data_IF_318541696378
#
_entry.id   IF_318541696378
#
_cell.length_a   1.000
_cell.length_b   1.000
_cell.length_c   1.000
_cell.angle_alpha   90.00
_cell.angle_beta   90.00
_cell.angle_gamma   90.00
#
_symmetry.space_group_name_H-M   'P 1'
#
loop_
_entity.id
_entity.type
_entity.pdbx_description
1 polymer ?
#
# COMPACT_ATOMS: atom_id res chain seq x y z
N UNK A 1 -27.43 32.65 -60.32
CA UNK A 1 -26.28 31.91 -59.94
C UNK A 1 -25.82 31.01 -58.97
N UNK A 2 -26.54 30.28 -58.96
CA UNK A 2 -26.16 29.23 -57.03
C UNK A 2 -25.03 28.37 -57.65
N UNK A 3 -23.68 28.43 -56.74
CA UNK A 3 -22.83 28.38 -56.47
C UNK A 3 -22.61 26.50 -55.90
N UNK A 4 -23.12 25.22 -56.10
CA UNK A 4 -22.71 24.09 -55.66
C UNK A 4 -21.81 23.59 -55.05
N UNK A 5 -21.44 24.12 -53.42
CA UNK A 5 -19.85 23.72 -53.14
C UNK A 5 -20.37 22.20 -53.09
N UNK A 6 -19.23 21.91 -53.96
CA UNK A 6 -18.90 20.43 -53.65
C UNK A 6 -17.84 20.11 -52.53
N UNK A 7 -18.68 19.14 -51.77
CA UNK A 7 -18.05 18.78 -50.34
C UNK A 7 -17.24 17.76 -50.53
N UNK A 8 -15.49 18.16 -50.39
CA UNK A 8 -14.90 17.62 -50.18
C UNK A 8 -14.27 16.25 -50.56
N UNK A 9 -14.30 15.32 -51.54
CA UNK A 9 -13.75 13.58 -51.63
C UNK A 9 -13.10 13.54 -50.19
N UNK A 10 -12.11 14.34 -50.62
CA UNK A 10 -10.74 14.46 -49.06
C UNK A 10 -11.67 13.80 -47.54
N UNK A 11 -12.40 14.76 -47.15
CA UNK A 11 -13.01 14.64 -46.09
C UNK A 11 -13.65 13.07 -45.75
N UNK A 12 -14.37 12.37 -46.90
CA UNK A 12 -14.95 10.92 -46.98
C UNK A 12 -13.34 10.25 -46.62
N UNK A 13 -12.69 10.15 -47.57
CA UNK A 13 -11.54 9.69 -47.22
C UNK A 13 -10.64 9.51 -46.14
N UNK A 14 -10.29 10.79 -45.62
CA UNK A 14 -9.66 10.46 -44.05
C UNK A 14 -10.49 10.10 -43.43
N UNK A 15 -12.05 10.18 -43.37
CA UNK A 15 -12.70 9.25 -42.45
C UNK A 15 -12.50 7.94 -42.52
N UNK A 16 -12.49 7.27 -43.66
CA UNK A 16 -12.24 6.29 -43.85
C UNK A 16 -10.94 5.48 -43.56
N UNK A 17 -9.92 6.69 -43.43
CA UNK A 17 -8.89 6.01 -43.03
C UNK A 17 -8.84 5.80 -41.66
N UNK A 18 -9.28 7.06 -40.90
CA UNK A 18 -9.53 6.81 -39.68
C UNK A 18 -10.18 5.42 -39.08
N UNK A 19 -11.61 5.33 -39.67
CA UNK A 19 -12.13 4.23 -39.13
C UNK A 19 -11.44 2.65 -39.02
N UNK A 20 -10.25 2.25 -40.59
CA UNK A 20 -9.82 1.34 -40.68
C UNK A 20 -8.38 1.29 -39.83
N UNK A 21 -7.73 2.91 -39.42
CA UNK A 21 -6.69 2.39 -38.13
C UNK A 21 -7.23 2.37 -37.19
N UNK A 22 -8.65 2.91 -36.56
CA UNK A 22 -9.15 2.59 -35.69
C UNK A 22 -9.46 0.82 -35.59
N UNK A 23 -9.97 0.44 -36.40
CA UNK A 23 -10.54 -0.99 -36.43
C UNK A 23 -9.08 -2.38 -36.59
N UNK A 24 -7.99 -1.78 -37.16
CA UNK A 24 -6.77 -2.42 -36.68
C UNK A 24 -6.51 -2.23 -35.25
N UNK A 25 -6.23 -0.76 -34.52
CA UNK A 25 -5.73 -0.82 -33.48
C UNK A 25 -7.00 -1.32 -32.40
N UNK A 26 -8.37 -1.67 -32.56
CA UNK A 26 -9.05 -3.04 -31.96
C UNK A 26 -8.57 -4.06 -32.16
N UNK A 27 -8.02 -4.46 -33.13
CA UNK A 27 -8.00 -5.53 -33.58
C UNK A 27 -6.77 -6.45 -32.85
N UNK A 28 -5.48 -5.21 -33.08
CA UNK A 28 -4.15 -5.75 -32.49
C UNK A 28 -4.55 -5.53 -30.69
N UNK A 29 -5.50 -5.14 -30.04
CA UNK A 29 -5.52 -4.81 -28.80
C UNK A 29 -6.10 -6.56 -28.42
N UNK A 30 -7.28 -6.95 -29.39
CA UNK A 30 -8.16 -7.92 -29.14
C UNK A 30 -7.29 -9.26 -29.06
N UNK A 31 -6.16 -8.89 -29.91
CA UNK A 31 -5.33 -10.04 -29.96
C UNK A 31 -3.95 -10.40 -28.76
N UNK A 32 -4.18 -8.92 -28.21
CA UNK A 32 -3.19 -8.78 -27.31
C UNK A 32 -4.00 -9.28 -26.26
N UNK A 33 -4.93 -9.36 -25.96
CA UNK A 33 -6.19 -9.95 -24.81
C UNK A 33 -6.23 -11.13 -24.79
N UNK A 34 -6.07 -11.62 -25.89
CA UNK A 34 -6.59 -13.03 -26.38
C UNK A 34 -5.12 -13.52 -25.81
N UNK A 35 -3.76 -13.17 -26.25
CA UNK A 35 -2.63 -14.04 -26.13
C UNK A 35 -2.20 -13.65 -24.85
N UNK A 36 -2.95 -12.67 -23.92
CA UNK A 36 -2.45 -12.58 -22.76
C UNK A 36 -3.29 -13.51 -21.75
N UNK A 37 -4.52 -13.71 -22.33
CA UNK A 37 -5.44 -14.53 -21.58
C UNK A 37 -5.39 -16.31 -21.63
N UNK A 38 -4.46 -16.34 -22.99
CA UNK A 38 -4.07 -17.83 -22.84
C UNK A 38 -2.79 -17.92 -22.36
N UNK A 39 -1.45 -16.96 -22.07
CA UNK A 39 -0.28 -17.48 -22.12
C UNK A 39 0.17 -17.30 -20.60
N UNK A 40 -0.77 -16.50 -19.99
CA UNK A 40 -0.89 -15.83 -18.00
C UNK A 40 -1.96 -16.72 -17.98
N UNK A 41 -2.16 -17.77 -17.76
CA UNK A 41 -3.82 -18.38 -17.24
C UNK A 41 -3.36 -18.75 -15.40
N UNK A 42 -4.45 -18.25 -14.56
CA UNK A 42 -4.31 -18.60 -13.07
C UNK A 42 -3.12 -20.13 -13.02
N UNK A 43 -3.76 -21.01 -13.74
CA UNK A 43 -2.86 -22.22 -13.65
C UNK A 43 -1.98 -22.19 -13.32
N UNK A 44 -0.72 -21.03 -14.03
CA UNK A 44 0.60 -21.25 -14.76
C UNK A 44 1.21 -20.55 -13.93
N UNK A 45 0.22 -19.25 -13.36
CA UNK A 45 0.93 -18.17 -12.14
C UNK A 45 0.74 -18.62 -11.24
N UNK A 46 0.07 -18.84 -10.46
CA UNK A 46 -0.41 -18.90 -9.31
C UNK A 46 0.67 -19.99 -8.17
N UNK A 47 1.21 -21.38 -9.59
CA UNK A 47 2.33 -22.30 -8.85
C UNK A 47 3.39 -21.54 -8.78
N UNK A 48 3.78 -20.58 -9.62
CA UNK A 48 5.06 -20.20 -10.24
C UNK A 48 5.27 -19.18 -9.10
N UNK A 49 4.13 -17.85 -8.85
CA UNK A 49 4.46 -17.11 -7.94
C UNK A 49 4.60 -18.21 -5.87
N UNK A 50 3.79 -18.69 -6.14
CA UNK A 50 3.72 -19.42 -4.69
C UNK A 50 5.09 -19.91 -4.36
N UNK A 51 5.72 -20.60 -5.49
CA UNK A 51 7.41 -21.65 -5.46
C UNK A 51 8.46 -20.32 -5.33
N UNK A 52 8.22 -19.38 -5.82
CA UNK A 52 9.07 -17.89 -6.02
C UNK A 52 9.16 -17.45 -4.68
N UNK A 53 7.83 -17.21 -3.82
CA UNK A 53 7.85 -16.70 -2.66
C UNK A 53 8.32 -17.80 -1.26
N UNK A 54 8.01 -19.23 -1.64
CA UNK A 54 8.60 -20.35 -0.72
C UNK A 54 10.46 -20.05 -0.99
N UNK A 55 11.06 -19.58 -2.04
CA UNK A 55 12.54 -19.80 -1.67
C UNK A 55 13.00 -18.46 -0.97
N UNK A 56 12.44 -17.29 -1.06
CA UNK A 56 12.73 -16.12 -0.08
C UNK A 56 11.93 -15.89 1.51
N UNK A 57 10.88 -17.03 1.87
CA UNK A 57 10.33 -17.18 2.74
C UNK A 57 10.47 -17.93 3.80
N UNK A 58 10.73 -17.85 4.81
CA UNK A 58 10.37 -18.94 6.17
C UNK A 58 9.06 -19.06 6.56
N UNK A 59 8.36 -19.39 5.31
CA UNK A 59 6.79 -19.41 5.76
C UNK A 59 6.27 -19.96 4.63
N UNK A 60 4.83 -20.49 4.94
CA UNK A 60 3.91 -21.29 4.05
C UNK A 60 3.58 -20.25 3.19
N UNK A 61 3.51 -19.82 2.05
CA UNK A 61 2.54 -18.97 0.64
C UNK A 61 1.39 -19.37 -0.04
N UNK A 62 0.39 -19.42 1.01
CA UNK A 62 -0.74 -20.07 -0.23
C UNK A 62 -1.74 -18.54 -1.00
N UNK A 63 -2.10 -19.21 -2.26
CA UNK A 63 -2.28 -18.37 -2.78
C UNK A 63 -4.05 -18.54 -3.62
N UNK A 64 -4.90 -18.43 -3.51
CA UNK A 64 -5.98 -18.98 -4.28
C UNK A 64 -6.14 -19.06 -5.26
N UNK A 65 -6.07 -17.88 -6.49
CA UNK A 65 -5.58 -17.69 -7.35
C UNK A 65 -5.13 -16.45 -7.77
N UNK A 66 -4.13 -15.89 -9.21
CA UNK A 66 -3.88 -15.02 -9.65
C UNK A 66 -4.16 -15.05 -10.97
N UNK A 67 -5.08 -13.88 -11.08
CA UNK A 67 -5.51 -13.31 -12.56
C UNK A 67 -5.09 -12.11 -12.97
N UNK A 68 -4.61 -12.61 -14.69
CA UNK A 68 -3.84 -10.96 -15.04
C UNK A 68 -5.45 -10.41 -15.41
N UNK A 69 -5.79 -8.91 -15.23
CA UNK A 69 -6.76 -7.95 -15.74
C UNK A 69 -6.33 -6.91 -16.52
N UNK A 70 -6.84 -6.91 -17.90
CA UNK A 70 -6.42 -5.64 -18.68
C UNK A 70 -7.67 -4.97 -19.43
N UNK A 71 -8.88 -5.34 -19.47
CA UNK A 71 -10.15 -4.67 -19.60
C UNK A 71 -10.59 -3.65 -18.58
N UNK A 72 -10.31 -4.64 -17.54
CA UNK A 72 -10.92 -3.21 -16.26
C UNK A 72 -9.85 -2.59 -15.45
N UNK A 73 -8.86 -2.60 -16.25
CA UNK A 73 -7.04 -1.78 -15.31
C UNK A 73 -7.07 -1.17 -17.14
N UNK A 74 -7.74 -0.97 -18.58
CA UNK A 74 -6.99 -0.45 -19.49
C UNK A 74 -6.64 1.17 -19.25
N UNK A 75 -5.32 1.81 -19.44
CA UNK A 75 -4.47 0.86 -20.68
C UNK A 75 -3.20 -0.12 -19.87
N UNK A 76 -3.53 -0.09 -18.37
CA UNK A 76 -2.59 -0.99 -17.32
C UNK A 76 -2.68 -2.16 -17.20
N UNK A 77 -1.89 -3.21 -16.86
CA UNK A 77 -1.90 -4.42 -16.65
C UNK A 77 -2.47 -4.12 -15.34
N UNK A 78 -3.16 -5.43 -14.81
CA UNK A 78 -3.55 -5.31 -13.45
C UNK A 78 -3.10 -6.90 -12.80
N UNK A 79 -2.57 -6.68 -12.05
CA UNK A 79 -2.66 -8.33 -11.51
C UNK A 79 -3.64 -8.41 -10.11
N UNK A 80 -4.55 -9.29 -10.14
CA UNK A 80 -5.30 -9.65 -8.95
C UNK A 80 -5.06 -10.88 -8.08
N UNK A 81 -4.91 -11.10 -7.37
CA UNK A 81 -4.60 -11.86 -6.52
C UNK A 81 -5.53 -12.24 -5.15
N UNK A 82 -6.61 -13.39 -5.26
CA UNK A 82 -7.27 -13.57 -4.09
C UNK A 82 -6.66 -14.53 -3.42
N UNK A 83 -7.90 -14.55 -2.09
CA UNK A 83 -7.34 -15.36 -0.77
C UNK A 83 -5.77 -16.09 -0.67
N UNK A 84 -4.92 -15.08 -0.37
CA UNK A 84 -3.78 -15.11 -0.08
C UNK A 84 -3.47 -15.29 0.99
N UNK A 85 -2.45 -15.76 1.76
CA UNK A 85 -2.58 -16.20 3.14
C UNK A 85 -0.92 -16.55 3.10
N UNK A 86 -0.44 -16.28 4.32
CA UNK A 86 1.31 -16.17 5.05
C UNK A 86 0.69 -16.98 6.14
N UNK A 87 1.58 -18.12 6.02
CA UNK A 87 1.85 -18.84 7.73
C UNK A 87 3.21 -19.19 7.98
N UNK A 88 3.77 -18.34 9.26
CA UNK A 88 5.37 -18.72 9.47
C UNK A 88 5.28 -19.98 9.72
N UNK A 89 6.81 -19.86 9.55
CA UNK A 89 7.73 -21.11 9.65
C UNK A 89 9.00 -20.71 10.91
N UNK A 90 8.67 -19.70 11.56
CA UNK A 90 9.86 -18.99 12.54
C UNK A 90 9.12 -19.91 13.87
N UNK A 91 7.96 -19.77 14.49
CA UNK A 91 7.00 -19.96 15.88
C UNK A 91 6.55 -20.87 15.22
N UNK A 92 6.66 -22.13 14.50
CA UNK A 92 6.13 -23.75 14.26
C UNK A 92 6.76 -24.36 15.56
N UNK A 93 7.49 -24.27 15.97
CA UNK A 93 8.04 -25.10 17.03
C UNK A 93 6.87 -25.01 18.79
N UNK A 94 6.03 -25.87 18.54
CA UNK A 94 6.29 -26.26 19.69
C UNK A 94 5.17 -26.14 20.51
N UNK A 95 4.56 -26.53 21.61
CA UNK A 95 3.38 -26.29 22.64
C UNK A 95 3.09 -25.64 22.94
N UNK A 96 3.07 -24.21 22.21
CA UNK A 96 1.62 -23.24 22.47
C UNK A 96 0.61 -23.81 21.20
N UNK A 97 -0.20 -24.78 21.45
CA UNK A 97 -1.71 -25.19 20.27
C UNK A 97 -2.00 -23.98 20.19
N UNK A 98 -1.78 -22.81 19.97
CA UNK A 98 -2.61 -21.82 19.60
C UNK A 98 -2.41 -21.80 17.56
N UNK A 99 -3.22 -22.61 17.53
CA UNK A 99 -3.58 -22.38 15.52
C UNK A 99 -3.27 -20.96 15.43
N UNK A 100 -3.43 -20.32 15.61
CA UNK A 100 -2.76 -18.44 15.35
C UNK A 100 -1.98 -17.43 15.26
N UNK A 101 -1.46 -18.33 16.17
CA UNK A 101 0.77 -17.54 16.40
C UNK A 101 0.97 -17.52 15.40
N UNK A 102 1.04 -18.59 14.21
CA UNK A 102 1.83 -19.28 13.42
C UNK A 102 1.14 -18.50 12.08
N UNK A 103 -0.27 -17.91 11.75
CA UNK A 103 -0.93 -17.37 10.39
C UNK A 103 -0.73 -15.41 10.64
N UNK A 104 0.35 -15.52 9.82
CA UNK A 104 0.98 -13.80 9.86
C UNK A 104 -0.23 -12.76 9.18
N UNK A 105 -0.24 -13.42 8.23
CA UNK A 105 -1.16 -12.90 7.04
C UNK A 105 -2.86 -13.52 6.25
N UNK A 106 -3.55 -12.84 6.14
CA UNK A 106 -4.41 -12.99 5.39
C UNK A 106 -5.09 -12.21 4.43
N UNK A 107 -4.77 -12.60 2.98
CA UNK A 107 -5.85 -11.01 2.02
C UNK A 107 -6.79 -11.91 1.27
N UNK A 108 -7.82 -11.02 1.29
CA UNK A 108 -9.17 -11.83 0.60
C UNK A 108 -9.02 -10.83 -0.85
N UNK A 109 -8.24 -9.71 -1.49
CA UNK A 109 -8.06 -9.81 -2.78
C UNK A 109 -6.91 -8.69 -2.48
N UNK A 110 -6.12 -8.93 -3.52
CA UNK A 110 -4.71 -7.75 -3.54
C UNK A 110 -4.67 -7.26 -5.61
N UNK A 111 -5.32 -6.14 -5.17
CA UNK A 111 -4.87 -5.89 -7.09
C UNK A 111 -3.44 -4.84 -6.77
N UNK A 112 -2.90 -5.42 -8.12
CA UNK A 112 -1.51 -4.39 -8.23
C UNK A 112 -1.76 -4.14 -10.09
N UNK A 113 -1.48 -2.46 -9.95
CA UNK A 113 -1.28 -2.13 -11.53
C UNK A 113 -0.05 -1.75 -11.75
N UNK A 114 -0.16 -2.30 -13.06
CA UNK A 114 1.48 -1.63 -13.90
C UNK A 114 1.19 -1.08 -15.04
N UNK A 115 2.55 -0.37 -15.00
CA UNK A 115 2.57 0.77 -16.54
C UNK A 115 3.27 -0.46 -17.69
N UNK A 116 2.59 -0.93 -18.67
CA UNK A 116 2.93 -1.85 -19.49
C UNK A 116 4.17 -1.19 -20.37
N UNK A 117 3.80 0.44 -20.64
CA UNK A 117 4.37 1.10 -21.62
C UNK A 117 5.80 1.75 -21.23
N UNK A 118 5.75 1.92 -19.39
CA UNK A 118 7.10 2.32 -19.03
C UNK A 118 8.08 1.10 -18.80
N UNK A 119 7.63 -0.08 -18.50
CA UNK A 119 8.22 -1.74 -18.75
C UNK A 119 9.19 -1.17 -19.90
N UNK A 120 8.02 -0.93 -21.75
CA UNK A 120 8.65 -1.45 -22.74
C UNK A 120 9.41 0.03 -23.18
N UNK A 121 9.65 0.88 -22.62
CA UNK A 121 10.32 2.35 -23.36
C UNK A 121 11.71 2.23 -22.10
N UNK A 122 11.80 1.91 -20.75
CA UNK A 122 12.77 2.29 -19.91
C UNK A 122 13.46 0.98 -19.34
N UNK A 123 12.61 -0.28 -19.55
CA UNK A 123 12.92 -1.61 -18.47
C UNK A 123 12.51 -1.01 -17.04
N UNK A 124 11.68 0.11 -16.40
CA UNK A 124 11.56 0.03 -15.42
C UNK A 124 10.18 -0.01 -14.99
N UNK A 125 9.45 -1.28 -14.08
CA UNK A 125 8.80 -1.56 -13.34
C UNK A 125 7.79 -0.21 -13.03
N UNK A 126 6.89 0.50 -12.81
CA UNK A 126 6.37 1.29 -12.61
C UNK A 126 4.50 0.76 -12.08
N UNK A 127 4.41 0.83 -10.78
CA UNK A 127 2.98 0.15 -10.01
C UNK A 127 2.75 1.50 -9.69
N UNK A 128 1.18 1.54 -10.05
CA UNK A 128 0.59 2.62 -10.28
C UNK A 128 -0.07 2.76 -9.07
N UNK A 129 -0.93 1.40 -8.40
CA UNK A 129 -2.16 1.12 -7.92
C UNK A 129 -1.31 -0.20 -7.14
N UNK A 130 -1.23 -0.09 -5.75
CA UNK A 130 -1.83 -1.43 -4.89
C UNK A 130 -2.87 -1.19 -3.74
N UNK A 131 -3.74 -2.13 -3.88
CA UNK A 131 -5.04 -2.46 -3.76
C UNK A 131 -5.49 -3.42 -2.88
N UNK A 132 -5.02 -2.63 -1.92
CA UNK A 132 -5.26 -4.33 -0.90
C UNK A 132 -6.60 -4.36 0.19
N UNK A 133 -7.83 -5.42 0.42
CA UNK A 133 -9.22 -5.30 0.19
C UNK A 133 -9.10 -6.34 1.56
N UNK A 134 -9.49 -5.77 2.25
CA UNK A 134 -9.81 -6.82 4.23
C UNK A 134 -8.64 -8.16 4.50
N UNK A 135 -7.64 -7.00 4.77
CA UNK A 135 -6.41 -7.76 4.99
C UNK A 135 -6.79 -8.11 6.90
N UNK A 136 -6.47 -9.21 6.80
CA UNK A 136 -6.02 -9.52 8.58
C UNK A 136 -4.60 -10.00 8.61
N UNK A 137 -4.24 -9.31 9.45
CA UNK A 137 -2.66 -9.79 9.88
C UNK A 137 -2.58 -10.05 11.42
N UNK A 138 -1.85 -11.21 11.97
CA UNK A 138 -1.62 -11.19 12.96
C UNK A 138 -0.03 -11.01 13.17
N UNK A 139 0.26 -10.28 13.98
CA UNK A 139 1.68 -10.02 14.32
C UNK A 139 1.79 -10.45 15.94
N UNK A 140 2.66 -11.22 15.88
CA UNK A 140 2.88 -11.93 17.64
C UNK A 140 4.29 -12.02 17.65
N UNK A 141 4.87 -11.47 19.11
CA UNK A 141 5.98 -11.73 19.65
C UNK A 141 5.60 -12.52 20.89
N UNK A 142 6.41 -14.24 21.01
CA UNK A 142 6.46 -14.46 21.90
C UNK A 142 7.04 -14.29 23.10
N UNK A 143 7.05 -15.04 24.45
CA UNK A 143 7.84 -14.53 25.16
C UNK A 143 9.54 -14.23 25.65
N UNK A 144 10.34 -14.83 24.56
CA UNK A 144 11.46 -15.15 23.80
C UNK A 144 11.55 -13.91 23.39
N UNK A 145 10.78 -12.91 22.60
CA UNK A 145 11.13 -11.64 21.62
C UNK A 145 11.24 -11.93 20.52
N UNK A 146 10.93 -13.79 20.22
CA UNK A 146 10.73 -14.20 18.75
C UNK A 146 9.26 -13.36 18.05
N UNK A 147 9.71 -12.85 17.06
CA UNK A 147 8.47 -12.44 15.80
C UNK A 147 7.86 -13.13 14.88
N UNK A 148 6.69 -13.52 14.44
CA UNK A 148 6.06 -14.20 13.46
C UNK A 148 6.56 -13.72 11.97
N UNK A 149 6.97 -12.56 12.05
CA UNK A 149 7.38 -11.53 10.69
C UNK A 149 8.91 -11.36 10.50
N UNK A 150 9.55 -12.59 11.13
CA UNK A 150 11.13 -12.36 10.89
C UNK A 150 11.37 -13.85 9.69
N UNK A 151 10.43 -13.47 9.21
CA UNK A 151 10.76 -14.73 7.85
C UNK A 151 11.38 -14.47 7.00
N UNK A 152 12.32 -13.41 6.31
CA UNK A 152 13.16 -13.49 5.63
C UNK A 152 14.26 -14.39 6.12
N UNK A 153 14.90 -14.56 5.05
CA UNK A 153 16.56 -15.25 5.48
C UNK A 153 17.76 -14.77 5.50
N UNK A 154 17.73 -13.47 6.04
CA UNK A 154 19.11 -12.83 6.12
C UNK A 154 20.23 -13.78 4.81
N UNK A 155 20.45 -13.64 3.70
CA UNK A 155 21.36 -13.43 3.21
C UNK A 155 22.59 -12.33 3.82
N UNK A 156 23.41 -13.76 4.38
CA UNK A 156 24.37 -13.26 5.00
C UNK A 156 25.36 -12.82 3.51
N UNK A 157 25.03 -10.82 3.89
CA UNK A 157 26.27 -10.61 2.41
C UNK A 157 27.68 -10.52 3.50
N UNK A 158 28.09 -11.63 3.93
CA UNK A 158 29.58 -11.82 4.14
C UNK A 158 30.20 -11.34 3.07
N UNK A 159 30.31 -10.15 2.44
CA UNK A 159 31.35 -9.79 1.49
C UNK A 159 32.64 -9.87 2.01
N UNK A 160 33.22 -11.14 1.49
CA UNK A 160 34.35 -11.60 1.40
C UNK A 160 34.81 -11.11 0.31
N UNK A 161 35.60 -9.86 0.26
CA UNK A 161 36.44 -9.15 -0.68
C UNK A 161 37.76 -10.56 -1.09
N UNK A 162 37.85 -10.81 -2.14
CA UNK A 162 38.70 -11.61 -3.02
C UNK A 162 38.12 -11.85 -4.44
N UNK A 163 38.64 -11.10 -5.01
CA UNK A 163 38.79 -11.12 -6.52
C UNK A 163 38.01 -12.05 -7.19
N UNK A 164 37.39 -11.67 -8.32
CA UNK A 164 37.10 -11.86 -9.80
C UNK A 164 36.68 -11.23 -10.25
N UNK A 165 36.56 -10.33 -11.22
CA UNK A 165 35.92 -9.17 -11.93
C UNK A 165 34.52 -10.15 -12.48
N UNK A 166 33.28 -10.19 -12.64
CA UNK A 166 32.13 -10.85 -13.40
C UNK A 166 31.85 -9.42 -14.28
N UNK A 167 31.17 -10.16 -15.34
CA UNK A 167 30.65 -8.64 -16.31
C UNK A 167 29.38 -8.02 -15.50
N UNK A 168 29.33 -6.89 -15.82
CA UNK A 168 28.67 -6.14 -15.54
C UNK A 168 27.14 -6.33 -16.10
N UNK A 169 26.60 -7.36 -15.31
CA UNK A 169 24.62 -7.25 -16.03
C UNK A 169 24.18 -6.42 -15.11
N UNK A 170 23.90 -5.75 -15.90
CA UNK A 170 23.15 -4.57 -15.66
C UNK A 170 22.11 -4.53 -14.25
N UNK A 171 22.35 -4.42 -13.31
CA UNK A 171 21.26 -4.03 -12.47
C UNK A 171 20.16 -3.84 -12.26
N UNK A 172 18.90 -4.04 -13.32
CA UNK A 172 17.98 -3.63 -13.64
C UNK A 172 17.39 -2.71 -12.14
N UNK A 173 17.69 -1.36 -12.09
CA UNK A 173 16.86 -0.90 -10.93
C UNK A 173 15.41 -0.64 -10.91
N UNK A 174 14.53 -1.82 -10.23
CA UNK A 174 13.46 -1.75 -10.32
C UNK A 174 12.96 -0.60 -9.37
N UNK A 175 12.93 1.12 -9.58
CA UNK A 175 12.25 1.55 -9.27
C UNK A 175 10.72 1.65 -9.08
N UNK A 176 10.48 1.05 -8.24
CA UNK A 176 8.52 1.18 -7.50
C UNK A 176 8.39 2.30 -7.18
N UNK A 177 8.02 2.88 -8.44
CA UNK A 177 7.64 4.53 -8.61
C UNK A 177 5.54 4.07 -8.09
N UNK A 178 5.31 3.70 -7.24
CA UNK A 178 4.01 3.68 -6.83
C UNK A 178 3.34 4.66 -6.36
N UNK A 179 2.12 5.09 -7.09
CA UNK A 179 1.27 6.69 -7.02
C UNK A 179 0.23 6.03 -6.13
N UNK A 180 -0.59 5.13 -6.07
CA UNK A 180 -1.67 4.78 -5.08
C UNK A 180 -1.53 3.64 -4.28
N UNK A 181 -1.77 3.81 -3.03
CA UNK A 181 -1.73 2.55 -2.16
C UNK A 181 -2.93 2.47 -1.35
N UNK A 182 -3.60 1.29 -1.15
CA UNK A 182 -5.12 1.79 -0.43
C UNK A 182 -5.15 0.26 0.48
N UNK A 183 -5.75 0.26 1.16
CA UNK A 183 -5.83 -0.90 2.22
C UNK A 183 -7.60 -0.44 2.93
N UNK A 184 -8.77 -1.31 2.10
CA UNK A 184 -9.82 -1.37 3.05
C UNK A 184 -10.00 -2.52 3.81
N UNK A 185 -11.03 -1.61 4.96
CA UNK A 185 -11.06 -2.76 5.97
C UNK A 185 -10.26 -4.17 6.42
N UNK A 186 -9.19 -3.51 6.46
CA UNK A 186 -8.25 -3.78 7.44
C UNK A 186 -8.63 -4.82 8.73
N UNK A 187 -8.34 -5.64 9.10
CA UNK A 187 -7.80 -5.92 10.81
C UNK A 187 -7.15 -6.44 10.77
N UNK A 188 -6.08 -5.78 12.59
CA UNK A 188 -5.05 -5.98 12.40
C UNK A 188 -5.25 -6.16 14.07
N UNK A 189 -4.13 -7.01 14.75
CA UNK A 189 -3.93 -7.61 15.76
C UNK A 189 -2.43 -7.81 16.00
N UNK A 190 -1.81 -7.05 17.07
CA UNK A 190 -0.32 -6.99 17.20
C UNK A 190 -0.64 -8.00 19.25
N UNK A 191 -0.08 -8.70 19.07
CA UNK A 191 0.11 -9.56 20.67
C UNK A 191 1.47 -9.99 20.14
N UNK A 192 2.12 -8.69 21.46
CA UNK A 192 3.59 -9.07 22.04
C UNK A 192 3.31 -9.29 23.25
N UNK A 193 4.02 -10.74 24.02
CA UNK A 193 3.34 -11.41 25.04
C UNK A 193 5.02 -11.41 26.03
N UNK A 194 6.02 -10.36 24.99
CA UNK A 194 7.50 -10.40 26.07
C UNK A 194 7.04 -8.84 27.18
N UNK A 195 6.36 -7.55 26.25
CA UNK A 195 5.48 -6.94 26.69
C UNK A 195 4.59 -6.75 27.40
N UNK A 196 4.32 -7.56 27.48
CA UNK A 196 2.00 -7.91 27.73
C UNK A 196 1.29 -7.04 27.04
N UNK A 197 1.58 -6.47 25.69
CA UNK A 197 1.20 -5.46 25.20
C UNK A 197 0.47 -6.54 24.11
N UNK A 198 -1.05 -6.06 24.33
CA UNK A 198 -1.97 -6.59 23.18
C UNK A 198 -2.37 -5.84 22.88
N UNK A 199 -2.68 -5.36 21.17
CA UNK A 199 -3.65 -4.34 20.33
C UNK A 199 -4.31 -4.82 19.27
N UNK A 200 -5.69 -4.40 19.01
CA UNK A 200 -6.23 -4.85 17.87
C UNK A 200 -7.09 -3.51 17.51
N UNK A 201 -6.65 -3.84 16.11
CA UNK A 201 -7.45 -2.23 15.13
C UNK A 201 -8.49 -2.88 14.10
N UNK A 202 -9.81 -2.92 13.47
CA UNK A 202 -10.84 -2.74 13.29
C UNK A 202 -10.99 -1.76 11.84
N UNK A 203 -11.55 -2.14 11.21
CA UNK A 203 -11.94 -1.18 9.95
C UNK A 203 -11.08 -0.54 9.16
N UNK A 204 -9.40 -0.53 9.66
CA UNK A 204 -8.38 -0.31 9.41
C UNK A 204 -8.74 0.68 7.68
N UNK A 205 -9.02 1.46 7.06
CA UNK A 205 -8.40 2.18 5.80
C UNK A 205 -7.83 3.21 5.81
N UNK A 206 -6.49 3.06 4.83
CA UNK A 206 -5.40 3.56 4.40
C UNK A 206 -5.75 3.88 3.07
N UNK A 207 -5.13 5.40 2.61
CA UNK A 207 -4.72 5.87 1.21
C UNK A 207 -4.18 6.84 1.42
N UNK A 208 -3.15 6.13 0.87
CA UNK A 208 -2.14 7.15 0.09
C UNK A 208 -1.52 7.50 -1.23
N UNK A 209 -2.08 8.59 -1.51
CA UNK A 209 -1.82 8.91 -3.12
C UNK A 209 -0.46 9.85 -3.28
N UNK A 210 -0.22 10.17 -4.13
CA UNK A 210 0.98 10.79 -4.65
C UNK A 210 2.53 10.51 -5.67
N UNK A 211 3.26 11.09 -6.26
CA UNK A 211 4.15 11.18 -6.63
C UNK A 211 5.36 11.23 -5.81
N UNK A 212 6.17 9.96 -5.48
CA UNK A 212 7.01 9.63 -4.38
C UNK A 212 8.69 10.08 -4.78
N UNK A 213 8.71 9.96 -6.38
CA UNK A 213 9.96 10.36 -6.98
C UNK A 213 10.29 11.61 -7.17
N UNK A 214 9.63 12.36 -7.57
CA UNK A 214 9.55 13.57 -7.93
C UNK A 214 9.98 14.87 -7.20
N UNK A 215 11.16 15.36 -7.85
CA UNK A 215 11.66 16.71 -7.38
C UNK A 215 10.45 17.07 -5.87
N UNK A 216 9.47 17.58 -6.90
CA UNK A 216 8.44 18.08 -5.82
C UNK A 216 7.10 17.00 -6.07
N UNK A 217 6.80 16.65 -4.73
CA UNK A 217 5.43 15.77 -4.54
C UNK A 217 4.32 16.12 -4.18
N UNK A 218 2.68 15.87 -4.52
CA UNK A 218 2.09 16.15 -3.71
C UNK A 218 1.26 14.90 -3.14
N UNK A 219 1.68 14.76 -1.99
CA UNK A 219 1.09 13.72 -1.39
C UNK A 219 0.00 14.06 -0.69
N UNK A 220 -1.41 12.90 -0.33
CA UNK A 220 -2.09 13.04 0.10
C UNK A 220 -2.38 11.13 1.06
N UNK A 221 -2.65 11.72 2.11
CA UNK A 221 -2.93 10.81 3.05
C UNK A 221 -4.36 10.55 3.95
N UNK A 222 -4.69 9.15 3.55
CA UNK A 222 -6.04 9.20 4.36
C UNK A 222 -6.28 7.92 5.07
N UNK A 223 -6.53 8.13 6.68
CA UNK A 223 -5.78 7.37 7.18
C UNK A 223 -7.66 6.78 8.37
N UNK A 224 -7.95 5.85 8.19
CA UNK A 224 -9.39 5.29 9.60
C UNK A 224 -9.28 4.10 10.22
N UNK A 225 -9.88 4.43 11.56
CA UNK A 225 -10.04 3.30 12.20
C UNK A 225 -11.53 2.96 12.60
N UNK A 226 -11.90 1.88 12.73
CA UNK A 226 -13.55 1.87 13.44
C UNK A 226 -13.26 1.84 14.82
N UNK A 227 -12.07 1.12 15.06
CA UNK A 227 -11.78 0.67 16.13
C UNK A 227 -10.47 0.22 17.15
N UNK A 228 -10.26 0.84 17.92
CA UNK A 228 -8.73 0.68 18.32
C UNK A 228 -8.83 0.28 19.73
N UNK A 229 -8.68 -1.17 20.29
CA UNK A 229 -8.20 -1.68 21.83
C UNK A 229 -7.11 -1.77 22.24
N UNK A 230 -6.71 -1.63 22.76
CA UNK A 230 -5.49 -1.41 23.72
C UNK A 230 -5.23 -2.10 25.06
N UNK A 231 -4.49 -3.46 25.26
CA UNK A 231 -3.97 -3.80 26.62
C UNK A 231 -3.14 -4.03 26.74
N UNK A 232 -2.29 -3.56 28.09
CA UNK A 232 -0.74 -3.46 28.76
C UNK A 232 -0.58 -4.32 29.94
N UNK A 233 -0.43 -4.67 30.10
CA UNK A 233 0.00 -5.89 31.50
C UNK A 233 -1.12 -6.33 32.63
N UNK A 234 -2.24 -6.60 31.40
CA UNK A 234 -3.38 -7.39 31.82
C UNK A 234 -4.65 -6.17 32.10
N UNK A 235 -3.93 -4.62 31.65
CA UNK A 235 -4.85 -3.35 32.12
C UNK A 235 -5.42 -3.41 31.02
N UNK A 236 -7.14 -3.12 30.42
CA UNK A 236 -7.52 -2.48 29.31
C UNK A 236 -7.17 -0.80 29.13
N UNK A 237 -6.58 -0.24 28.64
CA UNK A 237 -6.31 1.03 28.65
C UNK A 237 -7.00 2.11 27.67
N UNK A 238 -7.16 1.09 26.87
CA UNK A 238 -8.16 1.42 25.72
C UNK A 238 -9.16 1.00 25.32
N UNK A 239 -10.24 0.75 25.13
CA UNK A 239 -11.67 -0.16 25.42
C UNK A 239 -12.13 0.22 23.44
N UNK A 240 -12.38 1.23 23.56
CA UNK A 240 -12.61 2.09 21.71
C UNK A 240 -11.90 3.58 21.14
N UNK A 241 -11.31 3.36 20.80
CA UNK A 241 -10.93 4.44 20.16
C UNK A 241 -10.71 4.74 18.42
N UNK A 242 -11.91 5.36 17.74
CA UNK A 242 -11.55 5.57 16.27
C UNK A 242 -10.69 6.94 16.14
N UNK A 243 -9.77 6.61 15.16
CA UNK A 243 -8.84 7.62 15.06
C UNK A 243 -9.47 7.81 13.51
N UNK A 244 -9.09 9.07 12.96
CA UNK A 244 -8.83 9.48 11.71
C UNK A 244 -7.63 10.45 11.29
N UNK A 245 -7.36 10.27 10.14
CA UNK A 245 -6.39 11.31 9.66
C UNK A 245 -6.29 11.10 8.43
N UNK A 246 -6.58 12.69 8.17
CA UNK A 246 -6.86 13.24 6.57
C UNK A 246 -5.16 14.55 6.48
N UNK A 247 -4.34 14.28 5.56
CA UNK A 247 -3.82 15.18 5.43
C UNK A 247 -3.15 15.32 3.78
N UNK A 248 -2.89 16.50 3.45
CA UNK A 248 -2.80 17.14 2.09
C UNK A 248 -1.48 17.53 1.85
N UNK A 249 0.00 17.10 1.95
CA UNK A 249 1.20 18.09 1.54
C UNK A 249 2.00 17.74 0.48
N UNK A 250 2.05 19.37 0.33
CA UNK A 250 3.00 19.22 -0.93
C UNK A 250 4.81 19.65 -0.84
N UNK A 251 5.97 18.53 -1.08
CA UNK A 251 7.04 18.83 -0.93
C UNK A 251 7.76 18.98 -2.05
N UNK A 252 8.49 19.77 -1.40
CA UNK A 252 9.69 20.47 -2.72
C UNK A 252 11.14 20.02 -2.02
N UNK A 253 11.75 19.09 -2.39
CA UNK A 253 12.82 18.80 -1.81
C UNK A 253 14.09 19.48 -2.43
N UNK A 254 14.22 20.02 -3.71
CA UNK A 254 15.32 21.07 -4.05
C UNK A 254 15.55 22.10 -2.61
N UNK A 255 14.29 22.60 -2.30
CA UNK A 255 14.51 23.80 -1.11
C UNK A 255 14.04 23.46 -0.10
N UNK A 256 13.63 21.76 0.32
CA UNK A 256 13.60 21.22 1.26
C UNK A 256 12.67 22.01 2.27
N UNK A 257 11.54 23.02 1.19
CA UNK A 257 10.68 22.76 1.37
C UNK A 257 9.06 22.38 1.40
N UNK A 258 8.52 21.73 3.03
CA UNK A 258 7.26 21.08 3.16
C UNK A 258 6.05 21.93 3.63
N UNK A 259 5.45 21.86 2.73
CA UNK A 259 3.87 22.67 3.19
C UNK A 259 2.82 22.00 2.86
N UNK A 260 2.38 21.87 4.52
CA UNK A 260 1.37 21.27 5.01
C UNK A 260 -0.16 22.18 4.82
N UNK A 261 -0.67 21.82 3.72
CA UNK A 261 -2.14 22.18 3.00
C UNK A 261 -2.89 22.04 4.09
N UNK A 262 -3.11 21.05 4.71
CA UNK A 262 -4.21 20.19 5.36
C UNK A 262 -4.02 18.83 5.95
N UNK A 263 -4.03 19.49 7.33
CA UNK A 263 -3.95 18.18 8.56
C UNK A 263 -4.92 17.97 9.01
N UNK A 264 -5.89 16.87 9.14
CA UNK A 264 -6.77 16.65 10.21
C UNK A 264 -6.16 15.47 10.47
N UNK A 265 -6.22 15.38 12.41
CA UNK A 265 -6.55 14.20 12.65
C UNK A 265 -7.76 13.78 14.01
N UNK A 266 -8.73 13.14 13.60
CA UNK A 266 -9.46 12.82 14.47
C UNK A 266 -9.30 12.16 15.65
N UNK A 267 -9.79 11.32 16.74
CA UNK A 267 -9.63 11.14 18.20
C UNK A 267 -10.95 10.89 18.47
N UNK A 268 -11.89 10.06 18.50
CA UNK A 268 -13.41 9.88 18.75
C UNK A 268 -14.03 11.27 18.18
N UNK A 269 -14.19 11.76 17.06
CA UNK A 269 -15.34 12.94 16.39
C UNK A 269 -14.33 14.32 17.01
N UNK A 270 -12.66 14.26 17.59
CA UNK A 270 -12.65 15.36 18.40
C UNK A 270 -11.62 15.42 17.56
N UNK A 271 -11.34 17.12 16.76
CA UNK A 271 -10.75 16.95 15.33
C UNK A 271 -9.26 18.03 16.01
N UNK A 272 -8.12 17.75 15.62
CA UNK A 272 -7.12 18.23 15.60
C UNK A 272 -6.59 18.81 14.10
N UNK A 273 -6.72 20.50 14.56
CA UNK A 273 -6.43 20.77 12.95
C UNK A 273 -4.52 21.40 12.77
N UNK A 274 -3.96 21.22 11.61
CA UNK A 274 -2.83 21.58 11.53
C UNK A 274 -2.88 22.18 9.88
N UNK A 275 -1.73 23.21 9.74
CA UNK A 275 -1.82 23.78 8.55
C UNK A 275 -0.54 25.08 8.22
N UNK A 276 0.44 24.88 7.60
CA UNK A 276 1.36 25.84 7.70
C UNK A 276 2.39 25.09 6.53
N UNK A 277 4.02 25.97 6.83
CA UNK A 277 5.07 25.65 6.36
C UNK A 277 6.03 24.81 7.01
N UNK A 278 6.97 23.90 6.52
CA UNK A 278 8.26 23.84 7.30
C UNK A 278 9.80 24.11 6.32
N UNK A 279 10.85 24.56 6.66
CA UNK A 279 11.50 24.52 5.58
C UNK A 279 12.96 24.31 6.23
N UNK A 280 13.36 23.34 5.51
CA UNK A 280 15.33 23.07 6.33
C UNK A 280 16.14 24.01 5.31
N UNK A 281 16.79 24.77 6.54
CA UNK A 281 18.34 24.78 5.87
C UNK A 281 19.42 24.26 6.25
N UNK A 282 20.09 23.17 5.51
CA UNK A 282 21.22 22.54 6.00
C UNK A 282 22.43 22.64 6.02
N UNK A 283 23.09 24.36 5.24
CA UNK A 283 24.03 24.96 5.46
C UNK A 283 24.09 25.38 7.10
N UNK A 284 22.74 26.03 7.19
CA UNK A 284 23.01 26.35 8.78
C UNK A 284 22.67 25.54 9.95
N UNK A 285 22.11 24.34 9.78
CA UNK A 285 21.01 23.65 10.68
C UNK A 285 20.13 23.60 11.20
N UNK A 286 19.23 24.77 10.38
CA UNK A 286 17.95 25.82 11.11
C UNK A 286 16.64 24.82 10.34
N UNK A 287 15.72 25.23 11.36
CA UNK A 287 14.75 24.47 10.62
C UNK A 287 13.38 25.82 10.80
N UNK A 288 12.95 26.50 10.12
CA UNK A 288 12.01 27.43 9.89
C UNK A 288 10.57 26.67 9.94
N UNK A 289 9.51 27.24 10.91
CA UNK A 289 8.65 26.64 11.02
C UNK A 289 7.34 27.75 11.11
N UNK A 290 6.59 27.61 10.50
CA UNK A 290 5.02 28.61 10.45
C UNK A 290 4.07 27.34 10.56
N UNK A 291 3.23 26.94 11.56
CA UNK A 291 2.03 26.45 11.19
C UNK A 291 1.05 27.03 11.98
N UNK A 292 0.05 26.57 12.05
CA UNK A 292 -0.54 27.22 12.82
C UNK A 292 -1.83 25.82 13.05
N UNK A 293 -2.64 25.52 14.01
CA UNK A 293 -3.14 24.52 14.17
C UNK A 293 -4.27 25.08 15.41
N UNK A 294 -5.44 24.08 15.45
CA UNK A 294 -6.60 24.61 16.47
C UNK A 294 -7.15 22.77 16.00
N UNK A 295 -8.00 23.19 17.63
CA UNK A 295 -8.95 22.20 18.01
C UNK A 295 -10.00 22.23 18.03
N UNK A 296 -11.03 21.36 17.24
CA UNK A 296 -12.51 21.39 17.43
C UNK A 296 -12.73 20.50 18.35
N UNK A 297 -13.79 20.38 19.43
CA UNK A 297 -14.32 19.43 20.23
C UNK A 297 -16.02 19.54 20.02
N UNK A 298 -16.31 18.05 20.08
CA UNK A 298 -18.02 18.48 19.55
C UNK A 298 -18.74 19.13 20.76
N UNK A 299 -18.32 18.30 21.87
CA UNK A 299 -18.91 18.46 22.97
C UNK A 299 -18.46 18.09 24.40
N UNK A 300 -18.60 17.89 25.43
CA UNK A 300 -17.43 18.18 26.65
C UNK A 300 -17.73 16.21 26.78
N UNK A 301 -18.73 15.79 26.45
CA UNK A 301 -19.24 14.32 26.53
C UNK A 301 -17.75 13.93 25.81
N UNK A 302 -17.71 13.86 24.69
CA UNK A 302 -17.04 13.39 23.45
C UNK A 302 -15.74 13.70 24.49
N UNK A 303 -15.31 15.04 25.19
CA UNK A 303 -13.80 15.13 25.84
C UNK A 303 -13.92 13.87 26.90
N UNK A 304 -14.65 13.79 27.77
CA UNK A 304 -14.87 12.78 28.79
C UNK A 304 -14.80 11.29 27.86
N UNK A 305 -15.48 10.66 27.11
CA UNK A 305 -15.41 9.18 26.74
C UNK A 305 -14.04 8.61 26.39
N UNK A 306 -12.57 10.12 26.16
CA UNK A 306 -11.34 9.97 26.12
C UNK A 306 -10.66 9.18 27.19
N UNK A 307 -11.20 9.54 28.35
CA UNK A 307 -10.90 9.25 29.83
C UNK A 307 -10.71 7.56 29.91
N UNK A 308 -9.69 7.08 30.15
CA UNK A 308 -9.56 5.67 30.67
C UNK A 308 -10.23 5.37 31.51
N UNK A 309 -11.40 3.88 31.28
CA UNK A 309 -12.26 3.60 32.15
C UNK A 309 -11.06 3.46 33.11
N UNK A 310 -10.01 2.69 33.91
CA UNK A 310 -8.52 2.51 34.69
C UNK A 310 -8.90 4.00 35.38
N UNK A 311 -8.99 5.11 34.98
CA UNK A 311 -8.68 5.91 35.74
C UNK A 311 -10.55 6.24 36.53
N UNK A 312 -11.15 6.05 35.87
CA UNK A 312 -12.51 6.29 36.08
C UNK A 312 -12.99 5.71 37.54
N UNK A 313 -12.54 4.33 37.19
CA UNK A 313 -13.00 2.75 38.45
C UNK A 313 -11.73 3.14 39.79
N UNK A 314 -10.93 4.24 39.74
CA UNK A 314 -10.37 4.71 40.63
C UNK A 314 -11.09 5.07 41.38
N UNK A 315 -11.84 5.77 41.57
CA UNK A 315 -13.03 6.65 42.30
C UNK A 315 -14.14 6.48 42.93
N UNK A 316 -14.73 4.65 42.63
CA UNK A 316 -15.54 4.56 43.19
C UNK A 316 -15.41 3.27 44.36
#
# INVERSE_FOLDING_TARGET
MSGKVKKSKGKRILKWISLTILGIIVLIGIAIGIVINFVFTPSKLTPFVQKTAAQYLKADVHIGEIELTFFSTFPDFGLKITDASIVSNVLRDTSVQAAKTDSLMYIKECLVTVNPIAYLRRNKIKVKDFIVESPRIYAFVDKEGEANWNMVEETSSSVVADSVVPEEKEKTETLLDIKNVKIRNGWLVFDDRSTQLYSRVEGLNLEVDGNFLGRTADLQLGFTTQNLLLWQEGQLLIRRLALGMETRMNVNRDSLLYTLEKAVFTVNGIKFGAGGRLQADTVNRTVWVDVKYGIHIPSLKTLLDLVPDAVLDKNR
#
